data_IF_259998116995
#
_entry.id   IF_259998116995
#
_cell.length_a   1.000
_cell.length_b   1.000
_cell.length_c   1.000
_cell.angle_alpha   90.00
_cell.angle_beta   90.00
_cell.angle_gamma   90.00
#
_symmetry.space_group_name_H-M   'P 1'
#
loop_
_entity.id
_entity.type
_entity.pdbx_description
1 polymer ?
#
# COMPACT_ATOMS: atom_id res chain seq x y z
N UNK A 1 -0.34 -14.69 -12.98
CA UNK A 1 -0.72 -13.57 -12.53
C UNK A 1 -1.92 -13.36 -11.68
N UNK A 2 -3.27 -13.31 -12.23
CA UNK A 2 -4.70 -13.08 -11.82
C UNK A 2 -4.66 -14.19 -10.79
N UNK A 3 -4.14 -15.62 -10.89
CA UNK A 3 -4.43 -16.44 -9.84
C UNK A 3 -3.44 -16.33 -8.78
N UNK A 4 -2.20 -15.79 -8.68
CA UNK A 4 -1.79 -15.30 -7.59
C UNK A 4 -2.10 -13.92 -6.69
N UNK A 5 -2.81 -12.96 -7.60
CA UNK A 5 -3.72 -12.19 -6.87
C UNK A 5 -4.46 -12.52 -5.90
N UNK A 6 -5.29 -13.91 -6.27
CA UNK A 6 -6.85 -14.58 -5.55
C UNK A 6 -6.15 -14.75 -4.09
N UNK A 7 -5.02 -15.16 -3.66
CA UNK A 7 -4.43 -15.18 -2.17
C UNK A 7 -4.12 -14.31 -1.93
N UNK A 8 -3.65 -13.35 -2.02
CA UNK A 8 -2.75 -11.73 -1.96
C UNK A 8 -3.60 -10.68 -1.51
N UNK A 9 -4.87 -11.34 -1.93
CA UNK A 9 -6.17 -9.61 -1.93
C UNK A 9 -7.67 -10.58 -1.11
N UNK A 10 -7.94 -11.96 -1.28
CA UNK A 10 -8.60 -12.31 -0.30
C UNK A 10 -8.62 -13.48 0.66
N UNK A 11 -6.44 -13.74 1.21
CA UNK A 11 -6.04 -14.63 1.81
C UNK A 11 -6.04 -13.72 3.51
N UNK A 12 -6.12 -12.55 3.46
CA UNK A 12 -6.10 -12.29 4.97
C UNK A 12 -7.03 -11.61 5.17
N UNK A 13 -7.50 -11.20 6.53
CA UNK A 13 -8.80 -10.70 6.71
C UNK A 13 -8.68 -8.82 7.12
N UNK A 14 -7.21 -8.48 7.13
CA UNK A 14 -6.67 -7.06 7.25
C UNK A 14 -6.99 -6.27 5.86
N UNK A 15 -7.62 -7.43 4.36
CA UNK A 15 -7.65 -6.97 3.23
C UNK A 15 -9.07 -6.26 3.14
N UNK A 16 -9.94 -6.69 4.09
CA UNK A 16 -11.25 -6.22 4.42
C UNK A 16 -11.31 -4.31 4.40
N UNK A 17 -10.04 -4.09 4.96
CA UNK A 17 -9.70 -2.76 5.32
C UNK A 17 -9.50 -1.46 3.44
N UNK A 18 -9.35 -2.71 2.70
CA UNK A 18 -9.39 -1.86 0.87
C UNK A 18 -10.41 -1.64 1.37
N UNK A 19 -11.82 -1.62 1.71
CA UNK A 19 -13.18 -0.98 2.05
C UNK A 19 -12.95 0.61 1.58
N UNK A 20 -11.95 0.92 2.96
CA UNK A 20 -11.71 1.85 2.87
C UNK A 20 -10.76 3.18 2.05
N UNK A 21 -10.65 2.45 1.15
CA UNK A 21 -10.03 3.07 0.40
C UNK A 21 -11.14 4.11 -1.08
N UNK A 22 -12.09 3.47 -1.55
CA UNK A 22 -13.02 4.43 -2.10
C UNK A 22 -13.91 4.91 -0.94
N UNK A 23 -13.92 4.82 0.87
CA UNK A 23 -14.64 5.57 1.59
C UNK A 23 -13.41 7.05 1.59
N UNK A 24 -12.03 6.72 1.24
CA UNK A 24 -11.21 7.86 1.76
C UNK A 24 -11.60 8.75 0.13
N UNK A 25 -11.80 8.03 -0.96
CA UNK A 25 -12.18 9.36 -2.07
C UNK A 25 -13.70 9.95 -1.65
N UNK A 26 -14.28 9.11 -1.16
CA UNK A 26 -15.56 9.58 -0.91
C UNK A 26 -15.81 10.64 -0.23
N UNK A 27 -15.05 10.49 1.00
CA UNK A 27 -14.74 11.52 1.83
C UNK A 27 -13.98 12.78 1.42
N UNK A 28 -12.99 12.78 0.63
CA UNK A 28 -12.10 13.67 0.05
C UNK A 28 -13.13 14.64 -0.91
N UNK A 29 -13.59 13.97 -1.98
CA UNK A 29 -14.71 14.34 -2.87
C UNK A 29 -15.63 14.94 -2.04
N UNK A 30 -16.24 14.96 -0.89
CA UNK A 30 -17.64 16.08 -0.45
C UNK A 30 -16.84 16.82 0.96
N UNK A 31 -15.41 17.14 0.78
CA UNK A 31 -14.40 17.86 1.50
C UNK A 31 -15.15 17.47 2.80
N UNK A 32 -15.53 15.87 3.20
CA UNK A 32 -15.27 15.58 5.00
C UNK A 32 -14.27 16.25 5.71
N UNK A 33 -14.33 16.53 7.04
CA UNK A 33 -13.53 17.03 8.13
C UNK A 33 -12.09 15.89 7.86
N UNK A 34 -11.25 16.46 7.66
CA UNK A 34 -9.85 15.82 7.76
C UNK A 34 -9.31 14.78 8.41
N UNK A 35 -9.77 15.33 9.40
CA UNK A 35 -9.51 13.73 10.40
C UNK A 35 -10.57 12.49 9.85
N UNK A 36 -11.10 12.61 9.72
CA UNK A 36 -12.04 11.32 8.87
C UNK A 36 -11.46 11.20 7.51
N UNK A 37 -10.97 11.59 6.50
CA UNK A 37 -10.58 11.53 5.82
C UNK A 37 -8.89 10.85 5.94
N UNK A 38 -7.87 11.19 6.66
CA UNK A 38 -6.96 10.68 7.49
C UNK A 38 -7.36 9.55 8.00
N UNK A 39 -8.53 9.31 8.51
CA UNK A 39 -8.15 7.73 9.18
C UNK A 39 -8.92 7.15 8.40
N UNK A 40 -9.59 7.41 7.34
CA UNK A 40 -9.67 6.36 6.72
C UNK A 40 -8.70 5.99 5.15
N UNK A 41 -7.94 7.13 4.75
CA UNK A 41 -6.59 6.80 3.95
C UNK A 41 -5.71 5.88 4.66
N UNK A 42 -5.19 6.25 6.26
CA UNK A 42 -4.04 5.52 7.00
C UNK A 42 -4.83 3.97 6.90
N UNK A 43 -6.46 3.63 7.09
CA UNK A 43 -6.54 2.20 7.19
C UNK A 43 -6.51 1.40 6.01
N UNK A 44 -7.09 2.52 4.64
CA UNK A 44 -6.66 1.83 3.53
C UNK A 44 -5.28 1.52 3.26
N UNK A 45 -4.27 2.08 3.49
CA UNK A 45 -2.66 1.68 3.26
C UNK A 45 -2.59 0.51 3.39
N UNK A 46 -3.06 0.20 5.02
CA UNK A 46 -3.13 -1.18 5.90
C UNK A 46 -2.16 -2.26 4.48
N UNK A 47 -3.37 -2.57 4.01
CA UNK A 47 -3.16 -3.64 2.82
C UNK A 47 -3.05 -3.31 2.11
N UNK A 48 -2.87 -1.96 1.47
CA UNK A 48 -2.03 -2.08 0.27
C UNK A 48 -0.33 -2.26 0.48
N UNK A 49 0.08 -1.82 1.61
CA UNK A 49 1.43 -1.75 1.79
C UNK A 49 1.92 -3.18 1.70
N UNK A 50 0.64 -4.32 2.06
CA UNK A 50 0.84 -5.90 2.29
C UNK A 50 0.73 -6.69 0.99
N UNK A 51 0.28 -5.83 0.08
CA UNK A 51 -0.20 -6.51 -1.50
C UNK A 51 1.36 -5.59 -2.12
N UNK A 52 1.61 -4.69 -2.19
CA UNK A 52 3.03 -3.83 -2.70
C UNK A 52 4.25 -4.98 -2.68
N UNK A 53 4.03 -5.42 -1.15
CA UNK A 53 4.97 -6.05 -0.91
C UNK A 53 5.23 -7.88 -1.24
N UNK A 54 4.10 -8.02 -1.06
CA UNK A 54 3.88 -9.31 -2.21
C UNK A 54 4.60 -9.25 -3.16
N UNK A 55 3.59 -8.14 -4.11
CA UNK A 55 4.43 -8.12 -5.51
C UNK A 55 5.68 -7.99 -6.09
N UNK A 56 6.30 -7.60 -4.82
CA UNK A 56 7.37 -6.94 -5.10
C UNK A 56 8.36 -8.13 -4.90
N UNK A 57 8.10 -8.91 -4.11
CA UNK A 57 8.78 -10.09 -3.61
C UNK A 57 8.53 -11.08 -5.23
N UNK A 58 7.72 -11.08 -5.61
CA UNK A 58 6.80 -12.18 -6.71
C UNK A 58 8.02 -11.98 -7.67
N UNK A 59 8.35 -10.56 -7.96
CA UNK A 59 9.08 -9.63 -8.98
C UNK A 59 10.56 -10.08 -8.79
N UNK A 60 10.98 -9.98 -7.70
CA UNK A 60 12.40 -9.97 -7.02
C UNK A 60 12.66 -11.42 -7.01
N UNK A 61 11.52 -12.08 -7.35
CA UNK A 61 12.22 -13.71 -7.19
C UNK A 61 12.82 -13.92 -8.92
N UNK A 62 12.40 -13.14 -9.99
CA UNK A 62 12.17 -13.56 -11.21
C UNK A 62 13.48 -12.65 -12.05
N UNK A 63 13.83 -11.40 -11.32
CA UNK A 63 14.81 -10.89 -11.83
C UNK A 63 16.50 -11.02 -11.27
N UNK A 64 16.34 -11.74 -10.53
CA UNK A 64 17.80 -12.45 -9.72
C UNK A 64 18.07 -11.94 -8.70
N UNK A 65 19.47 -12.07 -8.16
CA UNK A 65 19.71 -11.62 -6.62
C UNK A 65 19.84 -10.01 -6.90
N UNK A 66 20.55 -9.59 -7.84
CA UNK A 66 20.81 -8.02 -7.54
C UNK A 66 19.86 -6.88 -7.68
N UNK A 67 19.32 -7.40 -8.60
CA UNK A 67 18.17 -6.58 -9.17
C UNK A 67 16.81 -6.57 -7.97
N UNK A 68 16.66 -8.08 -7.24
CA UNK A 68 15.94 -8.66 -6.20
C UNK A 68 15.77 -7.98 -4.91
N UNK A 69 16.96 -7.58 -4.63
CA UNK A 69 17.76 -7.18 -3.62
C UNK A 69 17.16 -5.98 -3.92
N UNK A 70 17.68 -5.08 -4.88
CA UNK A 70 17.21 -3.72 -4.83
C UNK A 70 15.86 -3.50 -4.92
N UNK A 71 15.23 -4.16 -5.50
CA UNK A 71 13.48 -3.96 -5.59
C UNK A 71 13.15 -4.03 -4.29
N UNK A 72 13.58 -5.08 -3.14
CA UNK A 72 12.91 -5.54 -1.85
C UNK A 72 13.69 -4.55 -1.32
N UNK A 73 14.45 -3.94 -1.28
CA UNK A 73 14.78 -2.52 -0.21
C UNK A 73 14.28 -1.22 -0.96
N UNK A 74 13.96 -1.52 -1.69
CA UNK A 74 12.53 -0.02 -2.27
C UNK A 74 11.04 -0.09 -1.66
N UNK A 75 10.77 -1.02 -2.54
CA UNK A 75 9.45 -1.39 -2.84
C UNK A 75 9.14 -2.03 -1.55
N UNK A 76 9.74 -3.01 -0.91
CA UNK A 76 9.89 -3.82 0.43
C UNK A 76 9.26 -2.98 1.21
N UNK A 77 9.87 -1.76 1.47
CA UNK A 77 9.87 -0.50 2.58
C UNK A 77 9.13 0.63 2.23
N UNK A 78 7.85 0.23 0.59
CA UNK A 78 7.40 1.49 0.14
C UNK A 78 6.49 1.86 0.45
N UNK A 79 5.85 1.63 1.81
CA UNK A 79 4.88 2.15 2.46
C UNK A 79 5.45 3.35 2.99
N UNK A 80 6.67 3.11 4.29
CA UNK A 80 7.10 3.63 4.92
C UNK A 80 8.26 5.01 4.07
N UNK A 81 8.56 4.57 3.07
CA UNK A 81 9.10 5.51 2.08
C UNK A 81 8.34 6.59 1.16
N UNK A 82 7.16 6.12 0.70
CA UNK A 82 5.70 6.68 0.28
C UNK A 82 5.29 7.68 1.33
N UNK A 83 5.23 7.79 2.81
CA UNK A 83 4.62 8.32 3.15
C UNK A 83 5.79 9.58 4.05
N UNK A 84 7.13 8.84 4.95
CA UNK A 84 8.74 9.90 4.87
C UNK A 84 8.34 10.72 3.55
N UNK A 85 8.58 10.17 2.64
CA UNK A 85 8.57 11.15 1.41
C UNK A 85 7.50 12.49 0.85
N UNK A 86 6.14 12.22 1.41
CA UNK A 86 4.90 12.98 1.48
C UNK A 86 5.43 13.54 3.13
N UNK A 87 5.17 13.04 4.10
CA UNK A 87 5.77 14.19 5.18
C UNK A 87 6.75 15.34 4.97
N UNK A 88 8.01 14.42 4.32
CA UNK A 88 9.24 15.88 3.85
C UNK A 88 8.79 16.75 2.76
N UNK A 89 8.20 16.49 2.12
CA UNK A 89 7.33 17.12 1.19
C UNK A 89 6.47 18.29 1.70
N UNK A 90 5.84 17.88 2.37
CA UNK A 90 4.46 18.96 3.26
C UNK A 90 5.29 19.42 4.62
N UNK A 91 7.10 19.69 4.52
CA UNK A 91 7.41 20.14 5.38
C UNK A 91 7.23 19.97 6.87
N UNK A 92 7.33 18.22 7.13
CA UNK A 92 7.72 18.26 8.63
C UNK A 92 8.85 17.98 8.35
#
# INVERSE_FOLDING_TARGET
MLSELGPAIFGSRLNLLLLFLPVAVALEMVHAGDVWVFAASALSIIPLAGLIGHATEDLARRVGPGIGGLLNATFGNGAELLIAGFALSAGL
#
